data_IF_435113255281
#
_entry.id   IF_435113255281
#
_cell.length_a   1.000
_cell.length_b   1.000
_cell.length_c   1.000
_cell.angle_alpha   90.00
_cell.angle_beta   90.00
_cell.angle_gamma   90.00
#
_symmetry.space_group_name_H-M   'P 1'
#
loop_
_entity.id
_entity.type
_entity.pdbx_description
1 polymer ?
#
# COMPACT_ATOMS: atom_id res chain seq x y z
N UNK A 1 7.65 -51.26 -19.71
CA UNK A 1 7.70 -50.54 -18.57
C UNK A 1 7.43 -49.24 -17.93
N UNK A 2 5.93 -49.83 -17.26
CA UNK A 2 5.61 -48.11 -17.02
C UNK A 2 6.09 -47.49 -16.19
N UNK A 3 5.61 -46.15 -16.32
CA UNK A 3 6.65 -45.13 -15.44
C UNK A 3 6.62 -45.37 -14.04
N UNK A 4 5.67 -46.17 -13.52
CA UNK A 4 5.81 -47.04 -11.90
C UNK A 4 6.60 -47.89 -11.66
N UNK A 5 6.79 -48.53 -12.77
CA UNK A 5 7.77 -50.50 -12.85
C UNK A 5 9.22 -49.48 -12.09
N UNK A 6 9.92 -48.44 -13.38
CA UNK A 6 10.93 -47.62 -12.46
C UNK A 6 11.21 -46.94 -11.55
N UNK A 7 9.81 -47.01 -10.93
CA UNK A 7 10.13 -45.96 -9.78
C UNK A 7 10.09 -46.83 -8.64
N UNK A 8 9.43 -47.84 -8.39
CA UNK A 8 9.46 -49.28 -7.45
C UNK A 8 11.14 -50.00 -7.91
N UNK A 9 11.72 -50.10 -8.98
CA UNK A 9 12.47 -50.42 -8.88
C UNK A 9 13.95 -49.64 -8.13
N UNK A 10 13.64 -48.54 -8.41
CA UNK A 10 14.76 -47.38 -7.97
C UNK A 10 14.41 -47.12 -6.36
N UNK A 11 13.54 -47.66 -6.07
CA UNK A 11 12.72 -47.56 -4.28
C UNK A 11 13.38 -48.99 -3.98
N UNK A 12 13.54 -50.00 -4.52
CA UNK A 12 14.22 -51.39 -4.10
C UNK A 12 15.69 -51.27 -4.19
N UNK A 13 16.39 -50.80 -4.76
CA UNK A 13 17.31 -50.56 -4.96
C UNK A 13 18.22 -49.77 -3.50
N UNK A 14 17.84 -48.85 -2.83
CA UNK A 14 17.69 -47.97 -1.62
C UNK A 14 17.26 -48.97 -0.68
N UNK A 15 16.43 -49.79 -0.60
CA UNK A 15 16.64 -50.82 1.05
C UNK A 15 17.37 -52.28 1.04
N UNK A 16 18.44 -52.32 0.18
CA UNK A 16 19.17 -53.02 -0.28
C UNK A 16 20.72 -52.11 0.73
N UNK A 17 20.72 -51.55 1.29
CA UNK A 17 22.15 -50.63 2.03
C UNK A 17 21.93 -50.72 3.73
N UNK A 18 20.52 -50.95 3.98
CA UNK A 18 20.80 -50.43 5.70
C UNK A 18 20.92 -51.83 6.68
N UNK A 19 22.04 -52.57 6.63
CA UNK A 19 22.27 -53.60 7.82
C UNK A 19 22.29 -53.36 9.02
N UNK A 20 21.79 -52.72 10.10
CA UNK A 20 21.65 -52.28 11.17
C UNK A 20 20.44 -52.53 12.60
N UNK A 21 20.47 -53.43 13.16
CA UNK A 21 19.69 -54.36 13.96
C UNK A 21 18.93 -53.89 14.98
N UNK A 22 19.17 -52.55 15.53
CA UNK A 22 19.25 -51.64 16.22
C UNK A 22 17.94 -50.77 16.82
N UNK A 23 16.91 -50.41 15.64
CA UNK A 23 15.78 -49.28 15.95
C UNK A 23 14.73 -49.75 15.46
N UNK A 24 13.98 -51.13 16.31
CA UNK A 24 12.56 -51.45 15.74
C UNK A 24 11.35 -50.72 16.37
N UNK A 25 11.70 -49.71 15.96
CA UNK A 25 10.39 -48.65 16.18
C UNK A 25 10.15 -47.88 15.21
N UNK A 26 10.28 -48.41 13.73
CA UNK A 26 10.35 -47.68 12.37
C UNK A 26 8.53 -47.28 12.30
N UNK A 27 8.08 -45.82 12.70
CA UNK A 27 6.88 -45.15 12.57
C UNK A 27 7.58 -45.15 10.91
N UNK A 28 6.16 -45.80 9.88
CA UNK A 28 6.22 -45.78 8.87
C UNK A 28 5.48 -43.70 8.55
N UNK A 29 5.63 -42.72 8.23
CA UNK A 29 5.11 -41.23 7.97
C UNK A 29 4.70 -41.17 6.49
N UNK A 30 3.85 -40.83 6.77
CA UNK A 30 3.37 -39.52 5.37
C UNK A 30 2.77 -37.88 5.68
N UNK A 31 3.10 -37.18 4.80
CA UNK A 31 2.54 -35.98 4.81
C UNK A 31 1.65 -35.87 3.41
N UNK A 32 0.39 -35.57 3.83
CA UNK A 32 -0.56 -35.12 3.06
C UNK A 32 -1.11 -33.39 3.17
N UNK A 33 -1.27 -33.07 1.99
CA UNK A 33 -1.96 -31.69 2.31
C UNK A 33 -3.19 -31.50 1.06
N UNK A 34 -4.39 -30.93 1.25
CA UNK A 34 -5.17 -30.55 0.58
C UNK A 34 -5.86 -29.07 0.39
N UNK A 35 -5.65 -28.47 -0.69
CA UNK A 35 -6.53 -27.33 -1.20
C UNK A 35 -7.55 -27.41 -1.90
N UNK A 36 -8.12 -26.21 -2.42
CA UNK A 36 -9.01 -26.03 -3.25
C UNK A 36 -9.29 -27.02 -4.35
N UNK A 37 -8.26 -27.73 -4.89
CA UNK A 37 -7.84 -27.93 -6.69
C UNK A 37 -7.39 -29.26 -6.33
N UNK A 38 -6.24 -29.54 -5.37
CA UNK A 38 -5.39 -30.50 -5.48
C UNK A 38 -5.21 -31.48 -4.00
N UNK A 39 -4.89 -32.19 -3.70
CA UNK A 39 -4.26 -33.46 -3.01
C UNK A 39 -2.55 -33.72 -2.88
N UNK A 40 -2.11 -32.96 -1.96
CA UNK A 40 -0.10 -33.58 -2.06
C UNK A 40 -0.18 -34.60 -1.49
N UNK A 41 0.24 -35.51 -1.50
CA UNK A 41 1.11 -36.44 -0.71
C UNK A 41 2.42 -36.39 -0.76
N UNK A 42 2.91 -36.35 0.25
CA UNK A 42 4.93 -37.08 0.08
C UNK A 42 5.22 -37.74 1.51
N UNK A 43 6.22 -38.64 0.95
CA UNK A 43 6.54 -39.70 1.79
C UNK A 43 7.16 -38.50 2.48
N UNK A 44 7.34 -39.40 4.27
CA UNK A 44 7.94 -38.79 4.71
C UNK A 44 9.03 -39.77 5.79
N UNK A 45 10.55 -38.98 6.26
CA UNK A 45 11.24 -39.77 6.57
C UNK A 45 11.78 -39.40 7.85
N UNK A 46 12.22 -40.53 8.51
CA UNK A 46 12.62 -40.26 10.01
C UNK A 46 13.78 -40.63 10.08
N UNK A 47 14.46 -39.54 10.37
CA UNK A 47 16.43 -38.99 10.81
C UNK A 47 16.54 -39.66 12.15
N UNK A 48 17.06 -40.40 12.18
CA UNK A 48 17.65 -40.90 14.35
C UNK A 48 19.30 -40.79 13.71
N UNK A 49 19.60 -39.79 15.15
CA UNK A 49 21.13 -40.10 15.33
C UNK A 49 21.17 -40.30 17.03
N UNK A 50 22.10 -41.67 16.91
CA UNK A 50 22.20 -42.70 18.35
C UNK A 50 21.22 -42.72 18.85
N UNK A 51 20.08 -43.09 17.92
CA UNK A 51 19.09 -43.76 18.69
C UNK A 51 17.89 -42.57 18.55
N UNK A 52 18.11 -41.69 19.22
CA UNK A 52 17.02 -40.22 19.30
C UNK A 52 16.50 -40.46 17.72
N UNK A 53 15.14 -39.61 17.41
CA UNK A 53 14.57 -39.08 16.77
C UNK A 53 15.33 -37.46 16.65
N UNK A 54 15.63 -36.85 15.38
CA UNK A 54 16.37 -35.83 15.38
C UNK A 54 15.57 -35.07 14.36
N UNK A 55 15.23 -35.28 13.33
CA UNK A 55 14.05 -34.82 12.36
C UNK A 55 12.84 -35.53 11.93
N UNK A 56 12.23 -34.92 10.82
CA UNK A 56 10.92 -35.75 10.22
C UNK A 56 11.30 -35.21 8.92
N UNK A 57 11.79 -35.51 7.91
CA UNK A 57 11.61 -34.81 6.63
C UNK A 57 11.25 -35.53 5.45
N UNK A 58 10.52 -34.39 4.46
CA UNK A 58 10.15 -34.90 3.18
C UNK A 58 10.69 -34.42 2.08
N UNK A 59 11.41 -35.74 1.95
CA UNK A 59 12.07 -35.90 0.36
C UNK A 59 12.81 -37.11 0.07
N UNK A 60 12.74 -37.25 -1.25
CA UNK A 60 13.18 -38.35 -1.46
C UNK A 60 12.46 -39.15 -3.41
N UNK A 61 11.68 -38.86 -2.85
CA UNK A 61 10.64 -39.24 -3.91
C UNK A 61 9.24 -38.07 -4.64
N UNK A 62 9.04 -37.76 -5.95
CA UNK A 62 8.36 -36.60 -6.12
C UNK A 62 6.97 -36.83 -5.07
N UNK A 63 6.52 -35.76 -4.56
CA UNK A 63 5.73 -35.93 -4.37
C UNK A 63 4.22 -36.15 -5.24
N UNK A 64 3.59 -36.83 -4.73
CA UNK A 64 2.37 -37.22 -5.88
C UNK A 64 0.82 -35.80 -5.63
N UNK A 65 0.64 -35.64 -6.48
CA UNK A 65 -0.32 -34.29 -6.82
C UNK A 65 -1.69 -34.82 -7.61
N UNK A 66 -2.40 -35.15 -6.64
CA UNK A 66 -3.83 -35.31 -7.23
C UNK A 66 -4.92 -34.38 -7.46
N UNK A 67 -5.74 -34.34 -8.49
CA UNK A 67 -6.84 -33.61 -8.42
C UNK A 67 -7.44 -33.96 -7.01
N UNK A 68 -8.15 -32.84 -6.45
CA UNK A 68 -9.19 -32.89 -5.52
C UNK A 68 -10.35 -33.97 -5.40
N UNK A 69 -10.88 -34.34 -6.47
CA UNK A 69 -11.92 -34.95 -6.76
C UNK A 69 -11.28 -36.01 -7.49
N UNK A 70 -10.03 -37.14 -7.52
CA UNK A 70 -9.57 -38.09 -8.10
C UNK A 70 -10.24 -38.94 -7.35
N UNK A 71 -9.91 -39.88 -8.20
CA UNK A 71 -10.61 -41.58 -7.98
C UNK A 71 -10.55 -42.35 -6.62
N UNK A 72 -11.11 -42.98 -5.79
CA UNK A 72 -10.66 -43.37 -4.82
C UNK A 72 -9.50 -44.48 -4.93
N UNK A 73 -9.59 -45.18 -6.24
CA UNK A 73 -8.35 -45.98 -6.89
C UNK A 73 -7.22 -45.48 -7.04
N UNK A 74 -7.06 -43.91 -7.34
CA UNK A 74 -5.65 -43.32 -7.61
C UNK A 74 -5.70 -42.64 -6.31
N UNK A 75 -6.42 -42.42 -5.34
CA UNK A 75 -5.91 -41.76 -4.35
C UNK A 75 -5.07 -42.71 -3.32
N UNK A 76 -5.77 -44.06 -3.73
CA UNK A 76 -5.48 -45.16 -2.70
C UNK A 76 -3.64 -45.89 -3.09
N UNK A 77 -3.64 -45.34 -4.52
CA UNK A 77 -2.46 -45.96 -5.41
C UNK A 77 -1.30 -45.39 -4.98
N UNK A 78 -2.02 -44.01 -4.81
CA UNK A 78 -0.47 -42.79 -4.23
C UNK A 78 -0.11 -42.85 -2.79
N UNK A 79 -1.35 -43.31 -1.80
CA UNK A 79 -0.98 -43.48 -0.62
C UNK A 79 -0.49 -44.72 -0.30
N UNK A 80 -0.35 -45.53 -0.83
CA UNK A 80 0.24 -46.86 -0.87
C UNK A 80 2.05 -46.91 -1.36
N UNK A 81 2.44 -46.51 -2.61
CA UNK A 81 3.62 -45.64 -3.00
C UNK A 81 4.15 -44.94 -2.01
N UNK A 82 3.89 -44.07 -1.29
CA UNK A 82 4.06 -43.16 -0.60
C UNK A 82 4.48 -43.56 0.56
N UNK A 83 3.75 -44.67 1.19
CA UNK A 83 3.73 -45.58 2.60
C UNK A 83 4.80 -46.60 2.43
N UNK A 84 5.00 -47.27 1.41
CA UNK A 84 5.93 -48.48 1.05
C UNK A 84 7.29 -48.44 1.30
N UNK A 85 7.66 -46.72 0.65
CA UNK A 85 8.35 -45.49 0.35
C UNK A 85 9.00 -44.96 2.11
N UNK A 86 8.39 -45.24 2.64
CA UNK A 86 8.82 -44.12 3.94
C UNK A 86 9.61 -45.28 4.40
N UNK A 87 10.79 -44.87 5.25
CA UNK A 87 11.76 -45.55 5.71
C UNK A 87 12.00 -44.98 6.78
N UNK A 88 13.19 -45.41 7.80
CA UNK A 88 14.07 -44.45 8.76
C UNK A 88 15.27 -44.66 8.14
N UNK A 89 15.65 -43.65 7.94
CA UNK A 89 17.45 -43.05 7.16
C UNK A 89 18.28 -42.65 8.21
N UNK A 90 19.85 -43.04 7.89
CA UNK A 90 20.73 -42.81 8.99
C UNK A 90 20.98 -41.20 8.19
N UNK A 91 21.67 -40.23 9.30
CA UNK A 91 22.14 -38.70 9.09
C UNK A 91 23.48 -38.80 7.68
N UNK A 92 24.02 -40.12 7.82
CA UNK A 92 24.80 -40.07 6.96
C UNK A 92 24.56 -40.58 5.12
N UNK A 93 23.48 -40.67 4.92
CA UNK A 93 22.64 -41.25 3.69
C UNK A 93 22.14 -39.90 2.57
N UNK A 94 21.74 -38.73 3.51
CA UNK A 94 21.43 -37.85 2.68
C UNK A 94 22.43 -36.39 1.97
N UNK A 95 21.51 -36.20 0.82
CA UNK A 95 22.07 -35.28 -0.03
C UNK A 95 20.95 -34.15 -0.15
N UNK A 96 21.03 -32.24 0.21
CA UNK A 96 19.85 -31.92 0.45
C UNK A 96 19.80 -31.20 -0.95
N UNK A 97 19.26 -31.91 -1.56
CA UNK A 97 19.06 -31.31 -3.30
C UNK A 97 17.57 -30.91 -3.77
N UNK A 98 17.12 -29.85 -2.76
CA UNK A 98 15.98 -29.14 -3.39
C UNK A 98 14.66 -29.67 -4.02
N UNK A 99 13.18 -29.36 -3.80
CA UNK A 99 11.95 -29.53 -3.38
C UNK A 99 11.06 -28.68 -3.94
N UNK A 100 11.20 -27.43 -3.58
CA UNK A 100 10.59 -25.99 -3.35
C UNK A 100 10.57 -25.31 -4.94
N UNK A 101 11.73 -25.34 -5.40
CA UNK A 101 11.66 -24.12 -6.42
C UNK A 101 10.45 -24.71 -7.81
N UNK A 102 10.07 -25.98 -7.67
CA UNK A 102 9.36 -26.32 -8.76
C UNK A 102 7.90 -26.22 -8.31
N UNK A 103 7.70 -26.41 -7.34
CA UNK A 103 6.32 -26.07 -6.47
C UNK A 103 5.64 -24.08 -6.85
N UNK A 104 6.61 -23.78 -6.59
CA UNK A 104 6.21 -21.90 -6.64
C UNK A 104 5.85 -22.09 -8.54
N UNK A 105 6.79 -22.44 -9.82
CA UNK A 105 6.51 -22.70 -11.24
C UNK A 105 5.37 -22.79 -11.43
N UNK A 106 4.63 -23.81 -11.08
CA UNK A 106 3.66 -24.73 -11.56
C UNK A 106 2.09 -24.52 -11.22
N UNK A 107 2.27 -23.92 -9.66
CA UNK A 107 0.78 -23.56 -9.32
C UNK A 107 0.57 -22.11 -9.13
N UNK A 108 0.84 -21.42 -10.16
CA UNK A 108 0.53 -19.76 -10.17
C UNK A 108 0.06 -19.32 -9.54
N UNK A 109 0.84 -19.73 -8.12
CA UNK A 109 0.14 -18.84 -7.09
C UNK A 109 1.52 -18.03 -6.44
N UNK A 110 1.19 -16.51 -6.61
CA UNK A 110 1.75 -15.25 -5.90
C UNK A 110 3.44 -15.67 -5.24
N UNK A 111 2.59 -16.31 -4.05
CA UNK A 111 3.92 -16.67 -2.56
C UNK A 111 3.49 -18.16 -2.51
N UNK A 112 4.36 -18.66 -1.38
CA UNK A 112 4.55 -20.15 -0.57
C UNK A 112 3.52 -19.66 0.18
N UNK A 113 3.70 -18.42 1.17
CA UNK A 113 2.73 -17.99 2.24
C UNK A 113 1.36 -18.18 1.87
N UNK A 114 0.83 -17.87 0.41
CA UNK A 114 -0.67 -18.03 -0.08
C UNK A 114 -1.25 -19.48 -0.34
N UNK A 115 -0.26 -20.37 -0.70
CA UNK A 115 -0.08 -21.83 -1.16
C UNK A 115 -0.44 -22.48 0.81
N UNK A 116 0.39 -22.34 1.37
CA UNK A 116 0.17 -22.30 2.96
C UNK A 116 -0.76 -22.38 3.67
N UNK A 117 -1.46 -21.07 3.56
CA UNK A 117 -2.32 -20.84 4.26
C UNK A 117 -4.03 -21.36 3.36
N UNK A 118 -3.97 -21.61 2.22
CA UNK A 118 -4.80 -21.78 1.08
C UNK A 118 -4.80 -23.48 1.35
N UNK A 119 -4.47 -24.19 2.36
CA UNK A 119 -3.85 -25.72 2.87
C UNK A 119 -3.71 -26.10 3.68
N UNK A 120 -4.41 -27.42 3.99
CA UNK A 120 -4.58 -27.95 5.44
C UNK A 120 -3.65 -29.37 5.43
N UNK A 121 -2.74 -29.40 6.44
CA UNK A 121 -1.84 -30.19 5.92
C UNK A 121 -2.11 -31.97 7.22
N UNK A 122 -1.66 -32.71 6.79
CA UNK A 122 -2.00 -33.85 7.67
C UNK A 122 -0.58 -34.57 7.63
N UNK A 123 -0.31 -35.76 8.81
CA UNK A 123 0.72 -35.86 8.70
C UNK A 123 0.27 -37.84 9.37
N UNK A 124 0.05 -38.26 8.53
CA UNK A 124 0.13 -40.06 8.71
C UNK A 124 0.73 -40.56 9.80
N UNK A 125 0.87 -41.35 11.15
CA UNK A 125 1.76 -42.07 11.35
C UNK A 125 1.18 -43.74 11.33
N UNK A 126 1.70 -44.46 10.86
CA UNK A 126 1.31 -46.27 11.31
C UNK A 126 1.71 -46.66 12.47
N UNK A 127 0.71 -47.03 13.83
CA UNK A 127 1.71 -47.61 14.42
C UNK A 127 1.46 -49.05 14.15
N UNK A 128 2.96 -49.66 14.98
CA UNK A 128 3.51 -51.39 14.73
C UNK A 128 2.72 -52.28 15.28
N UNK A 129 1.50 -51.68 16.22
CA UNK A 129 0.89 -53.24 17.70
C UNK A 129 0.08 -53.70 16.29
N UNK A 130 -0.22 -54.79 17.15
CA UNK A 130 -1.42 -55.78 16.18
C UNK A 130 -2.72 -55.06 16.12
N UNK A 131 -3.40 -54.13 16.54
CA UNK A 131 -3.79 -53.42 15.49
C UNK A 131 -3.70 -52.04 15.08
N UNK A 132 -3.28 -52.26 13.53
CA UNK A 132 -2.43 -51.50 12.24
C UNK A 132 -3.50 -49.70 12.64
N UNK A 133 -3.44 -49.40 13.58
CA UNK A 133 -4.48 -47.83 14.15
C UNK A 133 -2.86 -46.71 13.15
N UNK A 134 -3.53 -45.72 12.03
CA UNK A 134 -3.19 -44.73 11.61
C UNK A 134 -3.79 -43.45 12.65
N UNK A 135 -2.43 -42.98 13.25
CA UNK A 135 -2.53 -41.82 13.62
C UNK A 135 -3.04 -40.57 12.76
N UNK A 136 -3.55 -39.51 12.68
CA UNK A 136 -3.84 -38.71 12.12
C UNK A 136 -3.95 -37.23 12.46
N UNK A 137 -2.61 -36.43 12.60
CA UNK A 137 -2.04 -35.27 13.19
C UNK A 137 -2.57 -34.30 12.33
N UNK A 138 -3.69 -32.88 12.48
CA UNK A 138 -4.03 -31.65 11.23
C UNK A 138 -2.95 -30.37 11.59
N UNK A 139 -2.10 -30.19 10.67
CA UNK A 139 -1.92 -28.78 10.85
C UNK A 139 -2.31 -27.71 9.68
N UNK A 140 -2.30 -26.65 10.61
CA UNK A 140 -2.37 -25.48 9.62
C UNK A 140 -1.29 -24.39 9.75
N UNK A 141 -1.68 -23.63 8.83
CA UNK A 141 -0.45 -22.71 8.66
C UNK A 141 -0.95 -21.44 8.91
N UNK A 142 0.09 -20.81 9.73
CA UNK A 142 -0.24 -19.45 10.14
C UNK A 142 0.77 -18.72 8.77
N UNK A 143 1.10 -18.99 7.84
CA UNK A 143 1.34 -18.36 6.96
C UNK A 143 3.05 -18.59 5.97
N UNK A 144 4.23 -19.15 6.70
CA UNK A 144 5.16 -19.07 6.27
C UNK A 144 5.76 -20.99 6.49
N UNK A 145 4.99 -22.09 7.19
CA UNK A 145 5.05 -23.38 6.96
C UNK A 145 3.94 -24.19 7.75
N UNK A 146 3.67 -25.02 7.55
CA UNK A 146 3.02 -25.82 8.51
C UNK A 146 3.71 -25.92 9.83
N UNK A 147 3.40 -25.10 10.70
CA UNK A 147 4.50 -24.68 12.04
C UNK A 147 3.43 -25.13 13.61
N UNK A 148 2.08 -25.19 13.61
CA UNK A 148 1.45 -25.26 14.29
C UNK A 148 0.30 -26.46 14.33
N UNK A 149 0.33 -27.42 15.49
CA UNK A 149 -0.46 -28.59 15.12
C UNK A 149 -2.02 -28.07 15.39
N UNK A 150 -3.14 -28.28 14.38
CA UNK A 150 -4.35 -27.40 14.67
C UNK A 150 -4.97 -27.81 16.81
N UNK A 151 -4.44 -28.74 16.94
CA UNK A 151 -4.87 -29.30 18.09
C UNK A 151 -6.20 -30.67 17.86
N UNK A 152 -6.25 -30.80 16.39
CA UNK A 152 -7.28 -32.01 16.14
C UNK A 152 -6.18 -33.04 15.65
N UNK A 153 -6.83 -34.50 16.43
CA UNK A 153 -6.18 -35.67 15.98
C UNK A 153 -7.06 -36.74 15.84
N UNK A 154 -6.98 -37.39 15.24
CA UNK A 154 -7.78 -38.59 14.69
C UNK A 154 -7.04 -40.38 14.51
N UNK A 155 -7.54 -41.50 15.09
CA UNK A 155 -7.38 -42.24 14.86
C UNK A 155 -8.34 -42.93 13.62
N UNK A 156 -7.39 -43.77 12.74
CA UNK A 156 -8.05 -44.48 12.01
C UNK A 156 -8.11 -45.73 11.59
N UNK A 157 -8.39 -47.22 11.78
CA UNK A 157 -8.42 -48.50 12.05
C UNK A 157 -7.44 -48.77 10.42
N UNK A 158 -7.10 -48.82 10.02
CA UNK A 158 -6.34 -50.01 8.90
C UNK A 158 -6.41 -50.94 8.95
N UNK A 159 -7.24 -51.63 7.82
CA UNK A 159 -7.33 -53.58 7.87
C UNK A 159 -7.01 -53.64 6.17
N UNK A 160 -6.66 -54.33 5.84
CA UNK A 160 -5.98 -54.29 4.24
C UNK A 160 -7.34 -55.18 3.33
N UNK A 161 -8.20 -55.59 4.55
CA UNK A 161 -9.63 -56.00 3.93
C UNK A 161 -10.50 -55.01 4.27
N UNK A 162 -10.34 -54.03 4.45
CA UNK A 162 -11.62 -52.76 4.44
C UNK A 162 -10.73 -51.74 4.17
N UNK A 163 -9.84 -51.74 2.98
CA UNK A 163 -9.16 -50.36 2.49
C UNK A 163 -9.70 -49.10 2.17
N UNK A 164 -10.82 -49.91 1.71
CA UNK A 164 -12.70 -48.99 0.47
C UNK A 164 -12.60 -47.90 1.63
N UNK A 165 -13.21 -48.52 2.71
CA UNK A 165 -13.72 -47.83 4.33
C UNK A 165 -12.35 -47.06 4.85
N UNK A 166 -11.12 -47.53 4.71
CA UNK A 166 -10.28 -46.30 5.02
C UNK A 166 -9.51 -45.38 4.76
N UNK A 167 -10.16 -45.67 3.28
CA UNK A 167 -9.67 -44.20 2.13
C UNK A 167 -11.02 -43.22 2.45
N UNK A 168 -12.19 -43.85 2.38
CA UNK A 168 -13.61 -43.32 2.34
C UNK A 168 -13.76 -42.11 3.83
N UNK A 169 -13.20 -42.98 5.15
CA UNK A 169 -13.19 -42.01 6.04
C UNK A 169 -12.15 -41.05 6.06
N UNK A 170 -10.50 -41.34 5.45
CA UNK A 170 -9.84 -40.22 5.60
C UNK A 170 -10.20 -39.44 4.80
N UNK A 171 -10.69 -39.17 3.80
CA UNK A 171 -11.08 -38.59 2.75
C UNK A 171 -12.09 -37.35 3.02
N UNK A 172 -12.88 -37.93 4.07
CA UNK A 172 -14.20 -37.38 4.75
C UNK A 172 -12.90 -36.10 5.84
N UNK A 173 -12.33 -37.24 6.74
CA UNK A 173 -11.92 -36.31 7.69
C UNK A 173 -10.89 -34.67 6.83
N UNK A 174 -10.10 -35.32 6.18
CA UNK A 174 -9.42 -34.24 4.93
C UNK A 174 -10.41 -32.76 4.40
N UNK A 175 -11.57 -32.94 3.87
CA UNK A 175 -12.52 -32.34 3.51
C UNK A 175 -13.29 -32.04 4.93
N UNK A 176 -13.59 -32.47 5.72
CA UNK A 176 -14.10 -31.39 7.07
C UNK A 176 -13.23 -30.42 7.58
N UNK A 177 -12.00 -31.17 7.55
CA UNK A 177 -10.73 -29.95 8.38
C UNK A 177 -10.36 -29.20 7.39
N UNK A 178 -10.44 -29.07 6.46
CA UNK A 178 -10.43 -28.11 5.20
C UNK A 178 -11.23 -27.32 5.44
N UNK A 179 -12.60 -27.66 5.42
CA UNK A 179 -13.66 -26.64 5.66
C UNK A 179 -13.66 -25.80 6.91
N UNK A 180 -13.72 -26.53 7.91
CA UNK A 180 -13.04 -25.84 9.46
C UNK A 180 -11.91 -25.10 9.38
N UNK A 181 -11.15 -25.29 8.81
CA UNK A 181 -9.71 -24.29 8.66
C UNK A 181 -9.67 -23.36 7.25
N UNK A 182 -10.86 -23.13 6.33
CA UNK A 182 -10.73 -22.57 5.18
C UNK A 182 -11.57 -21.15 5.66
N UNK A 183 -12.16 -20.88 6.44
CA UNK A 183 -12.73 -19.59 6.67
C UNK A 183 -12.00 -18.54 7.48
N UNK A 184 -10.66 -18.87 7.96
CA UNK A 184 -9.84 -18.18 7.88
C UNK A 184 -8.55 -17.66 7.35
N UNK A 185 -8.56 -18.43 6.54
CA UNK A 185 -7.34 -18.31 5.73
C UNK A 185 -8.16 -17.41 4.52
N UNK A 186 -9.28 -17.81 4.19
CA UNK A 186 -9.47 -16.93 3.45
C UNK A 186 -9.67 -15.40 3.96
N UNK A 187 -9.88 -14.92 4.96
CA UNK A 187 -9.61 -13.42 5.53
C UNK A 187 -8.53 -12.95 5.31
N UNK A 188 -7.37 -13.87 6.04
CA UNK A 188 -6.29 -13.04 5.60
C UNK A 188 -5.40 -13.44 4.49
N UNK A 189 -5.72 -13.92 3.66
CA UNK A 189 -5.59 -14.18 2.22
C UNK A 189 -6.16 -12.54 1.28
N UNK A 190 -7.69 -12.63 2.21
CA UNK A 190 -8.13 -10.87 1.52
C UNK A 190 -7.12 -10.57 1.99
N UNK A 191 -7.16 -10.21 2.99
CA UNK A 191 -5.97 -9.28 3.68
C UNK A 191 -4.76 -8.58 2.78
N UNK A 192 -4.10 -9.74 2.79
CA UNK A 192 -2.37 -10.02 1.97
C UNK A 192 -2.80 -9.14 0.19
N UNK A 193 -3.98 -9.37 -0.02
CA UNK A 193 -4.23 -9.28 -1.43
C UNK A 193 -4.89 -7.90 -1.86
N UNK A 194 -5.28 -7.36 -0.36
CA UNK A 194 -5.50 -5.74 -0.60
C UNK A 194 -4.27 -5.28 -0.37
N UNK A 195 -3.67 -5.59 0.60
CA UNK A 195 -2.27 -5.06 1.40
C UNK A 195 -1.29 -5.00 -0.28
N UNK A 196 -1.31 -5.84 -1.02
CA UNK A 196 -0.48 -5.84 -2.08
C UNK A 196 -0.94 -5.09 -3.45
N UNK A 197 -2.16 -4.97 -3.87
CA UNK A 197 -2.94 -3.66 -4.47
C UNK A 197 -2.58 -2.24 -3.51
N UNK A 198 -2.69 -2.05 -2.42
CA UNK A 198 -2.45 -0.75 -1.86
C UNK A 198 -0.99 -0.40 -2.45
N UNK A 199 -0.24 -1.20 -1.90
CA UNK A 199 1.28 -1.19 -2.53
C UNK A 199 1.29 -1.10 -4.02
N UNK A 200 1.15 -1.93 -4.72
CA UNK A 200 1.07 -1.37 -6.17
C UNK A 200 0.61 0.02 -6.30
N UNK A 201 -1.10 0.41 -6.30
CA UNK A 201 -1.16 2.02 -5.96
C UNK A 201 -0.70 2.92 -5.92
N UNK A 202 0.19 2.77 -4.85
CA UNK A 202 1.36 3.54 -4.00
C UNK A 202 2.46 3.42 -4.90
N UNK A 203 3.06 2.98 -5.68
CA UNK A 203 4.11 2.87 -6.41
C UNK A 203 3.90 3.07 -7.45
N UNK A 204 2.33 3.31 -8.25
CA UNK A 204 2.02 3.79 -9.52
C UNK A 204 1.72 5.07 -9.50
N UNK A 205 1.65 5.67 -8.46
CA UNK A 205 1.58 7.12 -8.14
C UNK A 205 2.58 7.69 -8.08
N UNK A 206 3.59 6.79 -7.74
CA UNK A 206 5.01 7.28 -7.06
C UNK A 206 5.39 7.67 -8.83
N UNK A 207 5.60 6.92 -9.69
CA UNK A 207 5.96 6.83 -10.91
C UNK A 207 5.54 8.01 -11.60
N UNK A 208 4.26 7.99 -11.84
CA UNK A 208 3.68 8.85 -11.98
C UNK A 208 4.07 10.56 -11.85
N UNK A 209 4.48 10.46 -10.39
CA UNK A 209 4.63 11.68 -9.75
C UNK A 209 5.65 12.29 -10.45
N UNK A 210 6.67 11.26 -10.59
CA UNK A 210 7.91 11.40 -11.08
C UNK A 210 8.13 11.86 -13.19
N UNK A 211 7.13 11.30 -13.24
CA UNK A 211 7.00 11.67 -15.46
C UNK A 211 6.25 12.95 -15.00
N UNK A 212 5.41 13.18 -14.06
CA UNK A 212 4.24 14.35 -14.23
C UNK A 212 5.03 15.25 -13.46
N UNK A 213 6.44 15.55 -12.87
CA UNK A 213 7.41 16.37 -12.54
C UNK A 213 8.46 16.98 -13.77
N UNK A 214 8.61 15.89 -14.40
CA UNK A 214 9.66 15.98 -15.67
C UNK A 214 8.64 16.60 -17.00
N UNK A 215 8.07 16.28 -17.53
CA UNK A 215 6.96 16.93 -17.98
C UNK A 215 6.69 18.53 -17.66
N UNK A 216 6.05 18.47 -16.69
CA UNK A 216 6.09 19.82 -15.58
C UNK A 216 7.00 20.87 -16.38
N UNK A 217 8.51 20.48 -15.92
CA UNK A 217 9.71 21.61 -15.99
C UNK A 217 10.18 21.63 -17.12
N UNK A 218 9.37 20.60 -18.50
CA UNK A 218 9.38 21.20 -20.15
C UNK A 218 8.40 22.47 -20.33
N UNK A 219 7.02 21.92 -19.91
CA UNK A 219 5.93 23.51 -19.90
C UNK A 219 6.72 24.29 -18.99
N UNK A 220 7.01 24.89 -18.04
CA UNK A 220 7.68 25.68 -17.21
C UNK A 220 8.52 26.19 -18.20
N UNK A 221 9.47 25.34 -19.13
CA UNK A 221 10.29 26.91 -19.90
C UNK A 221 9.74 26.71 -21.06
N UNK A 222 8.90 26.21 -21.66
CA UNK A 222 8.31 26.55 -22.72
C UNK A 222 7.32 27.66 -22.76
N UNK A 223 6.69 27.90 -21.79
CA UNK A 223 6.02 28.79 -21.53
C UNK A 223 6.45 30.08 -20.24
N UNK A 224 7.49 29.94 -19.77
CA UNK A 224 8.07 31.02 -18.99
C UNK A 224 7.76 31.10 -17.91
N UNK A 225 7.08 30.36 -17.24
CA UNK A 225 6.79 29.84 -15.85
C UNK A 225 8.26 29.99 -15.19
N UNK A 226 8.22 29.89 -13.80
CA UNK A 226 9.13 29.99 -12.54
C UNK A 226 8.27 28.86 -12.15
N UNK A 227 9.50 28.22 -11.06
CA UNK A 227 9.01 27.25 -10.19
C UNK A 227 10.33 27.75 -8.49
N UNK A 228 9.70 27.50 -7.91
CA UNK A 228 10.32 28.01 -6.38
C UNK A 228 10.76 25.88 -6.32
N UNK A 229 11.97 25.71 -5.65
CA UNK A 229 13.23 24.91 -5.52
C UNK A 229 12.29 23.89 -4.51
N UNK A 230 11.78 24.56 -3.77
CA UNK A 230 11.15 23.76 -2.26
C UNK A 230 9.57 23.37 -2.33
N UNK A 231 9.35 24.81 -2.93
CA UNK A 231 7.82 24.49 -3.00
C UNK A 231 6.67 24.26 -3.99
N UNK A 232 5.80 23.59 -4.03
CA UNK A 232 5.31 22.85 -5.08
C UNK A 232 4.66 24.81 -6.05
N UNK A 233 5.13 25.62 -5.96
CA UNK A 233 4.74 26.79 -6.59
C UNK A 233 5.23 27.10 -7.34
N UNK A 234 4.32 27.31 -8.77
CA UNK A 234 4.97 28.20 -9.91
C UNK A 234 4.33 29.56 -9.99
N UNK A 235 5.15 30.09 -10.65
CA UNK A 235 4.65 31.55 -10.77
C UNK A 235 5.60 31.86 -12.20
N UNK A 236 4.79 33.44 -12.37
CA UNK A 236 4.73 33.94 -14.15
C UNK A 236 4.84 35.74 -13.26
N UNK A 237 5.24 36.61 -13.50
CA UNK A 237 5.38 38.12 -13.27
C UNK A 237 4.63 38.60 -15.01
N UNK A 238 3.68 39.37 -14.91
CA UNK A 238 3.38 39.56 -16.11
C UNK A 238 2.84 41.30 -15.76
N UNK A 239 2.97 42.26 -16.82
CA UNK A 239 2.40 43.49 -16.85
C UNK A 239 1.97 43.64 -15.48
N UNK A 240 3.06 43.83 -14.56
CA UNK A 240 3.02 44.18 -12.94
C UNK A 240 2.09 43.12 -12.01
N UNK A 241 1.25 42.46 -12.29
CA UNK A 241 0.80 41.26 -11.63
C UNK A 241 1.86 39.98 -11.64
N UNK A 242 1.67 39.50 -10.28
CA UNK A 242 1.98 38.03 -9.98
C UNK A 242 0.73 37.03 -9.78
N UNK A 243 1.55 36.03 -10.83
CA UNK A 243 0.46 34.89 -11.05
C UNK A 243 1.15 33.83 -10.32
N UNK A 244 0.45 32.41 -9.09
CA UNK A 244 0.28 31.93 -8.67
C UNK A 244 0.23 30.56 -9.05
N UNK A 245 0.17 29.58 -9.73
CA UNK A 245 -0.49 28.29 -9.79
C UNK A 245 -0.02 27.46 -8.90
N UNK A 246 -0.51 27.13 -7.62
CA UNK A 246 -0.54 26.25 -6.61
C UNK A 246 -0.74 24.28 -7.05
N UNK A 247 -0.21 23.59 -6.90
CA UNK A 247 0.00 22.12 -7.45
C UNK A 247 0.52 21.71 -6.55
N UNK A 248 -0.37 20.58 -5.77
CA UNK A 248 0.51 19.94 -4.50
C UNK A 248 0.76 18.51 -4.61
N UNK A 249 -0.79 17.96 -5.10
CA UNK A 249 -0.46 16.81 -5.82
C UNK A 249 -1.19 16.17 -6.89
N UNK A 250 -0.98 14.93 -7.28
CA UNK A 250 -1.40 14.82 -8.68
C UNK A 250 -2.90 13.91 -8.70
N UNK A 251 -3.43 14.47 -7.57
CA UNK A 251 -4.84 14.26 -6.71
C UNK A 251 -5.65 15.02 -6.42
N UNK A 252 -5.29 16.52 -6.26
CA UNK A 252 -5.88 17.60 -6.32
C UNK A 252 -5.83 18.55 -7.39
N UNK A 253 -6.58 19.16 -7.92
CA UNK A 253 -6.46 20.39 -8.97
C UNK A 253 -6.02 21.37 -8.47
N UNK A 254 -4.94 22.09 -9.56
CA UNK A 254 -4.21 23.07 -9.01
C UNK A 254 -4.99 24.28 -9.47
N UNK A 255 -4.37 24.94 -8.76
CA UNK A 255 -5.41 26.40 -8.45
C UNK A 255 -4.44 27.61 -8.93
N UNK A 256 -5.02 28.40 -9.62
CA UNK A 256 -4.55 29.99 -10.14
C UNK A 256 -5.09 30.78 -9.28
N UNK A 257 -3.71 31.78 -8.90
CA UNK A 257 -4.15 33.17 -8.51
C UNK A 257 -3.55 33.93 -8.75
N UNK A 258 -4.07 35.48 -8.38
CA UNK A 258 -3.46 36.59 -9.43
C UNK A 258 -3.59 37.45 -8.00
N UNK A 259 -2.19 38.27 -8.05
CA UNK A 259 -2.19 39.62 -7.12
C UNK A 259 -1.49 40.72 -7.87
N UNK A 260 -1.39 42.04 -7.82
CA UNK A 260 -0.51 42.61 -8.42
C UNK A 260 0.59 42.86 -7.54
N UNK A 261 2.03 43.07 -8.32
CA UNK A 261 3.35 42.71 -7.62
C UNK A 261 3.55 44.04 -6.44
N UNK A 262 2.72 44.71 -6.29
CA UNK A 262 3.08 46.15 -5.32
C UNK A 262 2.34 45.65 -3.92
N UNK A 263 1.31 44.57 -3.49
CA UNK A 263 1.14 43.53 -2.43
C UNK A 263 2.04 43.23 -1.69
N UNK A 264 3.39 42.18 -2.36
CA UNK A 264 4.23 41.80 -2.08
C UNK A 264 5.38 42.91 -1.48
N UNK A 265 5.92 43.47 -2.39
CA UNK A 265 6.62 44.96 -1.77
C UNK A 265 6.65 45.57 -1.04
N UNK A 266 5.12 46.00 -0.99
CA UNK A 266 4.42 46.58 0.20
C UNK A 266 4.94 45.65 1.35
N UNK A 267 4.52 44.71 1.14
CA UNK A 267 4.42 43.40 2.62
C UNK A 267 5.94 43.40 2.74
N UNK A 268 7.14 43.39 2.16
CA UNK A 268 8.82 43.40 2.46
C UNK A 268 8.76 44.76 3.07
N UNK A 269 8.44 45.91 2.20
CA UNK A 269 8.94 47.26 2.83
C UNK A 269 8.29 47.41 4.54
N UNK A 270 6.85 46.78 4.44
CA UNK A 270 6.66 47.18 6.24
C UNK A 270 7.31 45.45 7.09
N UNK A 271 7.58 44.61 6.84
CA UNK A 271 7.98 43.63 7.43
C UNK A 271 9.60 43.00 7.78
N UNK A 272 10.22 43.32 5.82
CA UNK A 272 11.51 42.63 5.92
C UNK A 272 12.65 43.78 6.17
N UNK A 273 12.33 44.90 5.76
CA UNK A 273 13.37 45.94 5.46
C UNK A 273 14.51 45.83 4.79
N UNK A 274 14.23 45.33 3.41
CA UNK A 274 15.20 44.43 2.54
C UNK A 274 14.39 45.22 1.29
N UNK A 275 15.02 45.67 0.21
CA UNK A 275 14.38 45.80 -1.10
C UNK A 275 15.31 44.44 -2.15
N UNK A 276 14.73 43.62 -1.65
CA UNK A 276 15.70 42.61 -3.01
C UNK A 276 15.01 42.30 -3.90
N UNK A 277 14.78 42.43 -4.81
CA UNK A 277 14.33 42.28 -6.49
C UNK A 277 13.67 40.87 -6.71
N UNK A 278 12.03 40.61 -6.47
CA UNK A 278 11.71 39.58 -7.12
C UNK A 278 10.33 39.15 -5.89
N UNK A 279 9.11 38.53 -6.08
CA UNK A 279 8.00 37.57 -5.79
C UNK A 279 8.53 37.33 -4.03
N UNK A 280 7.99 36.96 -3.24
CA UNK A 280 8.16 35.79 -2.33
C UNK A 280 7.34 35.01 -2.61
N UNK A 281 8.63 33.93 -2.51
CA UNK A 281 7.60 32.76 -2.90
C UNK A 281 7.41 31.70 -1.52
N UNK A 282 7.88 32.01 -0.54
CA UNK A 282 7.75 31.36 0.84
C UNK A 282 6.77 31.95 1.76
N UNK A 283 6.08 33.48 1.93
CA UNK A 283 5.51 33.60 2.80
C UNK A 283 4.66 34.97 2.25
N UNK A 284 4.19 34.80 1.19
CA UNK A 284 3.16 35.74 0.44
C UNK A 284 2.02 35.88 1.13
N UNK A 285 1.21 37.00 1.10
CA UNK A 285 -0.09 37.17 1.30
C UNK A 285 -0.41 36.49 -0.14
N UNK A 286 -1.65 35.53 0.09
CA UNK A 286 -2.54 34.78 -0.97
C UNK A 286 -3.18 35.80 -1.77
N UNK A 287 -3.08 35.43 -3.03
CA UNK A 287 -3.66 36.25 -3.94
C UNK A 287 -5.21 35.71 -4.16
N UNK A 288 -6.21 36.60 -4.96
CA UNK A 288 -7.32 35.86 -5.31
C UNK A 288 -7.74 34.70 -6.40
N UNK A 289 -8.36 33.98 -6.06
CA UNK A 289 -7.79 32.77 -7.03
C UNK A 289 -8.93 32.92 -7.97
N UNK A 290 -8.49 32.58 -9.25
CA UNK A 290 -8.99 32.97 -10.63
C UNK A 290 -9.48 31.50 -10.99
N UNK A 291 -8.79 30.23 -11.03
CA UNK A 291 -8.99 29.41 -11.78
C UNK A 291 -8.55 28.11 -11.45
N UNK A 292 -9.12 26.95 -11.08
CA UNK A 292 -8.29 25.57 -10.94
C UNK A 292 -8.91 25.00 -12.49
N UNK A 293 -7.80 24.05 -12.15
CA UNK A 293 -6.91 23.28 -13.48
C UNK A 293 -7.00 21.28 -13.07
N UNK A 294 -8.52 20.90 -13.60
CA UNK A 294 -8.34 19.37 -13.15
C UNK A 294 -6.95 18.69 -13.60
N UNK A 295 -6.19 18.54 -13.03
CA UNK A 295 -4.90 17.92 -14.00
C UNK A 295 -4.92 16.31 -13.31
N UNK A 296 -4.85 15.46 -14.46
CA UNK A 296 -5.01 14.34 -14.61
C UNK A 296 -6.36 13.68 -13.83
N UNK A 297 -7.92 14.33 -14.61
CA UNK A 297 -9.13 14.58 -14.41
C UNK A 297 -9.38 12.91 -13.11
N UNK A 298 -8.91 12.26 -14.46
CA UNK A 298 -9.63 10.10 -13.88
C UNK A 298 -8.99 9.97 -12.32
N UNK A 299 -7.97 10.53 -11.58
CA UNK A 299 -7.25 10.43 -10.50
C UNK A 299 -8.06 11.22 -9.65
N UNK A 300 -8.51 12.61 -10.23
CA UNK A 300 -8.82 14.03 -9.03
C UNK A 300 -10.70 13.55 -8.33
N UNK A 301 -11.34 12.94 -9.63
CA UNK A 301 -12.32 12.41 -9.30
C UNK A 301 -12.76 11.22 -8.69
N UNK A 302 -11.42 10.60 -8.10
CA UNK A 302 -11.24 9.26 -7.29
C UNK A 302 -10.91 9.55 -5.91
N UNK A 303 -10.38 10.77 -5.73
CA UNK A 303 -9.43 11.05 -4.00
C UNK A 303 -10.77 11.40 -3.28
N UNK A 304 -12.40 11.56 -3.71
CA UNK A 304 -12.95 12.12 -2.72
C UNK A 304 -13.87 10.85 -2.26
N UNK A 305 -14.33 9.86 -2.72
CA UNK A 305 -14.88 8.79 -2.67
C UNK A 305 -14.56 7.00 -2.37
N UNK A 306 -13.85 6.77 -3.19
CA UNK A 306 -13.81 5.35 -4.05
C UNK A 306 -11.94 5.10 -3.54
N UNK A 307 -11.24 5.54 -3.40
CA UNK A 307 -9.85 5.02 -3.59
C UNK A 307 -9.55 5.13 -4.88
N UNK A 308 -8.22 5.00 -5.38
CA UNK A 308 -7.39 5.33 -6.45
C UNK A 308 -7.78 3.69 -7.51
N UNK A 309 -7.63 3.97 -8.70
CA UNK A 309 -8.01 2.59 -9.61
C UNK A 309 -6.48 2.50 -10.01
N UNK A 310 -6.13 1.40 -10.15
CA UNK A 310 -4.76 1.11 -10.63
C UNK A 310 -4.79 1.77 -11.90
N UNK A 311 -5.82 1.02 -12.78
CA UNK A 311 -5.87 0.60 -14.43
C UNK A 311 -5.96 2.57 -14.77
N UNK A 312 -6.79 3.21 -14.21
CA UNK A 312 -7.08 4.96 -14.24
C UNK A 312 -4.92 5.49 -14.26
N UNK A 313 -4.54 5.10 -12.82
CA UNK A 313 -3.16 5.78 -12.96
C UNK A 313 -2.00 5.08 -13.94
N UNK A 314 -2.10 4.20 -14.41
CA UNK A 314 -1.27 3.44 -15.38
C UNK A 314 -1.51 3.96 -16.60
N UNK A 315 -3.25 4.46 -17.48
CA UNK A 315 -3.67 4.93 -18.00
C UNK A 315 -2.22 5.84 -18.73
N UNK A 316 -1.71 6.75 -17.81
CA UNK A 316 -1.33 8.13 -18.05
C UNK A 316 0.24 7.60 -18.40
N UNK A 317 -0.09 7.59 -20.35
CA UNK A 317 2.10 7.07 -20.56
C UNK A 317 2.61 8.52 -20.35
N UNK A 318 3.72 8.74 -20.18
CA UNK A 318 4.46 9.52 -20.79
C UNK A 318 4.55 10.70 -21.56
N UNK A 319 3.77 10.54 -22.76
CA UNK A 319 3.48 11.42 -24.26
C UNK A 319 1.66 12.44 -23.00
N UNK A 320 1.02 11.31 -23.03
CA UNK A 320 -0.01 11.53 -22.37
C UNK A 320 -0.03 12.53 -20.62
N UNK A 321 1.11 12.52 -20.15
CA UNK A 321 1.77 13.34 -19.03
C UNK A 321 1.63 14.35 -19.67
N UNK A 322 3.07 14.40 -20.24
CA UNK A 322 3.14 15.70 -21.25
C UNK A 322 2.15 16.89 -21.69
N UNK A 323 1.49 15.91 -22.46
CA UNK A 323 0.02 16.66 -22.85
C UNK A 323 -0.80 17.13 -21.98
N UNK A 324 -0.92 16.67 -21.29
CA UNK A 324 -1.64 17.27 -19.92
C UNK A 324 -1.04 18.36 -19.30
N UNK A 325 -0.05 18.24 -19.12
CA UNK A 325 0.79 19.78 -18.79
C UNK A 325 0.62 20.55 -19.79
N UNK A 326 1.26 20.42 -20.94
CA UNK A 326 1.47 21.70 -21.97
C UNK A 326 -0.25 22.01 -22.20
N UNK A 327 -1.15 21.10 -22.09
CA UNK A 327 -3.09 21.66 -22.61
C UNK A 327 -3.14 22.33 -21.52
N UNK A 328 -2.73 22.15 -20.04
CA UNK A 328 -3.12 22.93 -18.67
C UNK A 328 -1.96 24.62 -18.93
N UNK A 329 -1.00 24.35 -19.32
CA UNK A 329 -0.15 25.82 -19.89
C UNK A 329 -0.75 26.77 -20.65
N UNK A 330 -0.98 25.64 -21.85
CA UNK A 330 -1.56 26.52 -22.81
C UNK A 330 -3.66 27.54 -22.77
N UNK A 331 -4.00 26.51 -21.40
CA UNK A 331 -5.16 27.11 -21.06
C UNK A 331 -4.95 28.35 -19.57
N UNK A 332 -3.62 28.06 -19.15
CA UNK A 332 -3.40 29.10 -17.96
C UNK A 332 -2.86 30.57 -18.63
N UNK A 333 -1.95 30.09 -19.75
CA UNK A 333 -1.80 31.34 -21.04
C UNK A 333 -2.89 32.34 -21.37
N UNK A 334 -3.63 31.38 -21.63
CA UNK A 334 -5.28 32.03 -22.46
C UNK A 334 -5.77 33.04 -20.95
N UNK A 335 -6.04 32.43 -19.72
CA UNK A 335 -6.67 32.69 -18.53
C UNK A 335 -6.18 34.12 -18.18
N UNK A 336 -4.71 33.58 -17.86
CA UNK A 336 -3.99 35.39 -17.89
C UNK A 336 -3.69 36.04 -18.90
N UNK A 337 -4.06 35.80 -20.27
CA UNK A 337 -4.13 37.01 -21.07
C UNK A 337 -5.54 37.74 -21.14
N UNK A 338 -6.34 36.60 -21.01
CA UNK A 338 -7.77 37.48 -20.73
C UNK A 338 -7.84 38.06 -19.43
N UNK A 339 -7.48 37.77 -18.14
CA UNK A 339 -7.18 38.80 -16.79
C UNK A 339 -6.35 40.37 -17.31
N UNK A 340 -5.84 39.68 -18.20
CA UNK A 340 -5.14 41.30 -18.46
C UNK A 340 -5.52 42.30 -19.02
N UNK A 341 -6.26 41.82 -20.21
CA UNK A 341 -7.10 42.63 -20.96
C UNK A 341 -8.22 43.21 -20.30
N UNK A 342 -9.07 42.18 -18.86
CA UNK A 342 -9.87 43.13 -18.43
C UNK A 342 -9.49 43.71 -17.14
N UNK A 343 -7.86 43.86 -16.54
CA UNK A 343 -7.70 44.36 -15.42
C UNK A 343 -6.22 44.95 -16.11
N UNK A 344 -6.24 45.80 -16.81
CA UNK A 344 -4.43 46.47 -17.10
C UNK A 344 -4.22 46.90 -16.46
N UNK A 345 -4.30 48.16 -15.53
CA UNK A 345 -3.39 48.41 -14.35
C UNK A 345 -3.59 47.60 -13.33
N UNK A 346 -2.70 47.13 -12.90
CA UNK A 346 -2.32 46.36 -11.79
C UNK A 346 -2.59 47.69 -10.51
N UNK A 347 -2.18 48.76 -10.53
CA UNK A 347 -2.05 49.55 -9.04
C UNK A 347 -3.61 50.21 -8.88
N UNK A 348 -4.87 49.69 -9.22
CA UNK A 348 -5.97 50.42 -9.88
C UNK A 348 -6.71 48.75 -9.10
N UNK A 349 -6.52 47.72 -9.30
CA UNK A 349 -7.05 45.88 -9.35
C UNK A 349 -7.10 45.99 -7.48
N UNK A 350 -8.05 45.66 -7.38
CA UNK A 350 -9.00 45.18 -6.38
C UNK A 350 -10.36 44.75 -6.25
N UNK A 351 -10.77 43.60 -6.14
CA UNK A 351 -11.73 42.64 -6.38
C UNK A 351 -12.47 43.10 -5.40
N UNK A 352 -12.40 43.76 -4.18
CA UNK A 352 -13.14 44.01 -3.12
C UNK A 352 -12.49 43.30 -2.06
N UNK A 353 -13.65 43.46 -0.84
CA UNK A 353 -13.22 43.35 0.55
C UNK A 353 -13.71 41.90 0.94
N UNK A 354 -14.31 41.61 0.00
CA UNK A 354 -15.45 40.08 0.18
C UNK A 354 -14.82 38.98 -0.44
N UNK A 355 -13.80 39.68 -1.42
CA UNK A 355 -12.89 38.43 -2.09
C UNK A 355 -11.78 38.29 -1.59
N UNK A 356 -10.72 39.27 -1.04
CA UNK A 356 -9.56 39.25 -0.65
C UNK A 356 -9.51 39.12 0.76
N UNK A 357 -8.41 38.16 1.12
CA UNK A 357 -7.91 38.02 2.63
C UNK A 357 -7.57 39.55 3.39
N UNK A 358 -7.73 39.70 4.69
CA UNK A 358 -7.52 40.77 5.57
C UNK A 358 -6.55 41.15 5.28
N UNK A 359 -4.72 40.96 5.02
CA UNK A 359 -3.81 41.43 4.71
C UNK A 359 -3.60 41.69 3.53
N UNK A 360 -4.43 41.13 2.88
CA UNK A 360 -4.46 41.75 0.85
C UNK A 360 -5.61 43.45 0.88
N UNK A 361 -6.06 43.60 1.90
CA UNK A 361 -7.32 44.34 1.62
C UNK A 361 -6.98 45.80 2.28
N UNK A 362 -5.66 45.41 3.75
CA UNK A 362 -5.19 46.42 4.19
C UNK A 362 -4.06 47.22 3.26
N UNK A 363 -3.05 45.99 2.30
CA UNK A 363 -2.13 46.48 1.80
C UNK A 363 -2.62 47.40 0.42
N UNK A 364 -3.71 47.05 -0.36
CA UNK A 364 -4.69 47.66 -1.13
C UNK A 364 -4.18 49.33 -0.58
N UNK A 365 -5.19 49.46 0.63
CA UNK A 365 -5.53 50.69 1.14
C UNK A 365 -4.45 51.01 1.36
N UNK A 366 -3.40 50.69 1.73
CA UNK A 366 -2.00 51.57 2.04
C UNK A 366 -1.53 51.64 0.59
N UNK A 367 -1.62 51.27 -0.39
CA UNK A 367 -1.00 51.69 -1.89
C UNK A 367 -1.92 52.72 -2.23
N UNK A 368 -3.43 52.80 -2.34
CA UNK A 368 -4.31 53.90 -2.14
C UNK A 368 -4.19 55.17 -2.09
N UNK A 369 -3.08 55.31 -0.68
CA UNK A 369 -2.98 56.14 0.35
C UNK A 369 -4.11 56.66 1.06
N UNK A 370 -4.68 55.30 1.34
CA UNK A 370 -6.08 56.01 1.95
C UNK A 370 -5.87 55.56 3.72
N UNK A 371 -4.95 56.22 4.11
CA UNK A 371 -4.52 55.87 5.63
C UNK A 371 -5.64 55.67 6.89
N UNK A 372 -6.61 56.63 6.61
CA UNK A 372 -8.38 56.28 7.60
C UNK A 372 -8.75 55.25 7.26
N UNK A 373 -9.10 54.35 6.04
CA UNK A 373 -9.28 53.06 5.86
C UNK A 373 -8.72 52.14 6.41
N UNK A 374 -7.45 51.76 6.39
CA UNK A 374 -6.38 51.19 6.87
C UNK A 374 -6.83 50.92 8.48
N UNK A 375 -6.98 52.28 8.23
CA UNK A 375 -6.70 52.76 10.32
C UNK A 375 -7.91 52.07 11.01
N UNK A 376 -9.20 52.11 10.39
CA UNK A 376 -10.60 51.72 10.64
C UNK A 376 -10.45 50.17 10.29
N UNK A 377 -10.38 49.85 9.18
CA UNK A 377 -10.31 48.01 9.01
C UNK A 377 -9.05 47.60 9.65
N UNK A 378 -8.12 48.29 10.17
CA UNK A 378 -7.29 47.31 10.83
C UNK A 378 -8.38 47.09 12.58
N UNK A 379 -8.67 48.75 12.74
CA UNK A 379 -9.88 47.81 13.93
C UNK A 379 -10.91 47.25 14.35
N UNK A 380 -11.41 47.12 12.98
CA UNK A 380 -12.46 46.03 13.02
C UNK A 380 -11.71 44.72 12.95
N UNK A 381 -10.91 44.69 12.26
CA UNK A 381 -10.28 43.01 12.05
C UNK A 381 -9.65 42.81 13.56
N UNK A 382 -9.65 43.89 13.76
CA UNK A 382 -8.64 43.52 15.95
C UNK A 382 -9.96 42.98 16.84
N UNK A 383 -10.89 43.33 16.58
CA UNK A 383 -12.39 42.99 17.25
C UNK A 383 -12.71 41.66 16.80
N UNK A 384 -12.89 41.38 15.44
CA UNK A 384 -13.59 40.44 14.85
C UNK A 384 -12.41 39.23 15.45
N UNK A 385 -11.17 39.41 15.78
CA UNK A 385 -9.84 38.76 16.05
C UNK A 385 -9.78 38.19 17.69
N UNK A 386 -9.93 39.44 18.16
CA UNK A 386 -10.31 39.32 19.58
C UNK A 386 -11.40 38.57 20.16
N UNK A 387 -12.26 38.91 19.14
CA UNK A 387 -13.80 38.12 20.25
C UNK A 387 -13.38 36.13 19.73
N UNK A 388 -13.11 35.84 18.09
CA UNK A 388 -12.46 34.73 17.92
C UNK A 388 -11.81 33.68 19.47
N UNK A 389 -10.81 34.58 19.68
CA UNK A 389 -9.65 34.27 20.92
C UNK A 389 -10.96 34.40 22.04
N UNK A 390 -11.57 34.60 22.88
CA UNK A 390 -12.56 35.15 23.45
C UNK A 390 -13.88 33.98 23.46
N UNK A 391 -14.09 33.38 21.90
CA UNK A 391 -15.62 32.32 22.13
C UNK A 391 -14.91 31.15 22.29
N UNK A 392 -13.46 30.79 22.49
CA UNK A 392 -12.67 29.33 22.96
C UNK A 392 -12.68 29.36 24.54
N UNK A 393 -13.05 30.18 25.09
CA UNK A 393 -12.68 30.48 26.99
C UNK A 393 -13.81 29.94 27.77
N UNK A 394 -15.10 29.13 26.69
CA UNK A 394 -16.24 28.62 27.71
C UNK A 394 -15.88 27.01 27.83
N UNK A 395 -15.19 26.76 29.19
CA UNK A 395 -14.58 25.55 29.51
C UNK A 395 -15.99 24.77 29.75
N UNK A 396 -16.26 24.33 28.81
CA UNK A 396 -17.30 22.31 29.38
C UNK A 396 -15.67 21.47 28.68
N UNK A 397 -15.43 21.19 29.69
CA UNK A 397 -14.59 19.43 29.89
C UNK A 397 -14.47 18.85 29.42
N UNK A 398 -13.51 19.01 27.96
CA UNK A 398 -12.74 17.88 27.11
C UNK A 398 -11.38 17.85 27.62
N UNK A 399 -10.70 17.11 28.03
CA UNK A 399 -9.27 17.24 28.03
C UNK A 399 -8.48 16.79 27.14
N UNK A 400 -9.16 17.12 25.87
CA UNK A 400 -8.62 16.38 24.92
C UNK A 400 -8.95 17.39 22.97
N UNK A 401 -9.59 18.51 23.39
CA UNK A 401 -9.75 19.42 22.44
C UNK A 401 -8.63 20.26 22.06
N UNK A 402 -8.22 20.09 20.73
CA UNK A 402 -7.14 21.11 20.30
C UNK A 402 -7.34 22.84 21.00
N UNK A 403 -6.43 23.22 21.70
CA UNK A 403 -6.05 24.78 21.87
C UNK A 403 -5.36 25.43 20.82
N UNK A 404 -4.85 24.66 20.39
CA UNK A 404 -3.49 25.25 19.26
C UNK A 404 -3.55 25.72 18.03
N UNK A 405 -4.10 26.15 17.17
CA UNK A 405 -4.28 26.63 15.76
C UNK A 405 -4.61 28.11 15.17
N UNK A 406 -6.12 28.59 15.60
CA UNK A 406 -6.84 29.09 16.20
C UNK A 406 -6.14 30.21 16.33
N UNK A 407 -6.04 30.27 17.64
CA UNK A 407 -4.92 31.73 18.72
C UNK A 407 -4.04 31.96 18.09
N UNK A 408 -2.64 30.82 17.72
CA UNK A 408 -1.57 31.47 16.89
C UNK A 408 -1.80 32.03 15.54
N UNK A 409 -2.60 31.98 14.87
CA UNK A 409 -3.03 32.35 13.55
C UNK A 409 -3.71 33.97 13.66
N UNK A 410 -4.63 34.23 15.31
CA UNK A 410 -5.13 35.56 15.49
C UNK A 410 -4.13 36.14 16.11
N UNK A 411 -3.24 35.45 16.89
CA UNK A 411 -1.94 36.44 17.65
C UNK A 411 -0.90 36.70 16.42
N UNK A 412 -0.82 36.24 15.50
CA UNK A 412 -0.03 36.22 14.19
C UNK A 412 -0.67 37.39 13.26
N UNK A 413 -1.52 37.33 13.08
CA UNK A 413 -2.70 38.73 12.52
C UNK A 413 -2.31 39.59 13.57
N UNK A 414 -2.60 39.73 14.57
CA UNK A 414 -2.76 41.31 15.66
C UNK A 414 -1.19 41.31 15.62
N UNK A 415 -0.02 40.63 15.30
CA UNK A 415 1.24 41.28 15.35
C UNK A 415 1.04 42.32 13.96
N UNK A 416 0.68 41.62 12.91
CA UNK A 416 1.02 42.02 11.76
C UNK A 416 0.30 43.49 11.68
N UNK A 417 -1.17 43.33 11.95
CA UNK A 417 -2.10 44.69 12.57
C UNK A 417 -0.92 45.66 13.21
N UNK A 418 -0.37 45.47 13.99
CA UNK A 418 0.42 46.76 14.75
C UNK A 418 1.77 46.95 14.03
N UNK A 419 2.15 46.18 12.94
CA UNK A 419 3.26 46.61 12.02
C UNK A 419 3.18 47.33 11.31
N UNK A 420 1.55 46.81 10.35
CA UNK A 420 1.17 48.35 9.23
C UNK A 420 0.55 49.37 10.27
N UNK A 421 -0.48 49.48 11.15
CA UNK A 421 -0.40 50.23 11.80
C UNK A 421 0.80 51.71 12.00
N UNK A 422 1.47 50.85 13.09
CA UNK A 422 2.93 51.73 13.03
C UNK A 422 3.43 52.06 11.71
N UNK A 423 3.22 51.50 10.60
CA UNK A 423 4.17 51.87 8.93
C UNK A 423 3.06 53.46 9.00
N UNK A 424 1.98 53.05 9.21
CA UNK A 424 0.92 53.88 8.58
C UNK A 424 1.08 55.50 8.97
N UNK A 425 0.92 55.14 10.81
CA UNK A 425 1.17 56.19 11.33
C UNK A 425 2.90 57.20 11.18
N UNK A 426 3.45 56.30 10.68
CA UNK A 426 4.93 56.96 10.64
C UNK A 426 5.28 57.98 9.14
N UNK A 427 4.74 56.81 7.83
CA UNK A 427 4.90 57.18 6.52
C UNK A 427 3.47 57.85 6.20
#
# INVERSE_FOLDING_TARGET
MSFFDSIIDKIRSIKSKSNDKMYKRYFKGMSLSIDSKYIRMSTEYELYDHGCLTHTMCGGIPAFRLPRNCSNEDFLNSLKICYESSSGISEKEYDDTGGWGAVKKELKIRSLKQYYLSSVGFSLKWEQKEDANVHIDVWVSEGKSYQTTSGDSFYLKYDENSIDEFVVNLRRIMEEMYEKHQVKSNSEIRRIENETYQAEIKNALRELKKQSNSAKKIALKKYGWNQDGKVEKIWKVESGYYFILEHSDISVPATLYVKPLYIDNLWRKIFDGTEENGPISSASIEGVRLMNFPLFKDINEQSHNCGYSLDKIRHYSEEETKKVWDDTFQQLEDVVNRFLQENPDPDSYFPGEDVCKEEYTLLTYLHSGDKQKVLKTIAKFRDKDIKIYYRNEDPKEDEKSDIHVYDALACWRLENYDKIEAWCKKN
#
